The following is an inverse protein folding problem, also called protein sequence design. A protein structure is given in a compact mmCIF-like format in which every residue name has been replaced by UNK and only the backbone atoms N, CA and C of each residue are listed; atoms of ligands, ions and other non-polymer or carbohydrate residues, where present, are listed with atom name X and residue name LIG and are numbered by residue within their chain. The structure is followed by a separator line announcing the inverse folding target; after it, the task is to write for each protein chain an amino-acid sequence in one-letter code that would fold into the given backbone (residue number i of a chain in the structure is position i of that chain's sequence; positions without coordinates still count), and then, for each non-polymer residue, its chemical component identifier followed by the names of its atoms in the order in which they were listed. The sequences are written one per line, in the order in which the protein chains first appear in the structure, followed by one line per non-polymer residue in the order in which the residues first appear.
data_IF_958715534400
#
_entry.id   IF_958715534400
#
_cell.length_a   1.000
_cell.length_b   1.000
_cell.length_c   1.000
_cell.angle_alpha   90.00
_cell.angle_beta   90.00
_cell.angle_gamma   90.00
#
_symmetry.space_group_name_H-M   'P 1'
#
loop_
_entity.id
_entity.type
_entity.pdbx_description
1 polymer ?
#
# COMPACT_ATOMS: atom_id res chain seq x y z
N UNK A 1 -2.91 -11.25 -4.08
CA UNK A 1 -2.60 -10.57 -5.18
C UNK A 1 -1.35 -10.95 -5.85
N UNK A 2 -1.95 -11.09 -7.21
CA UNK A 2 -0.47 -11.87 -8.13
C UNK A 2 0.99 -10.83 -8.14
N UNK A 3 1.85 -10.85 -8.69
CA UNK A 3 3.12 -10.13 -8.59
C UNK A 3 2.94 -10.19 -10.23
N UNK A 4 3.51 -9.22 -10.52
CA UNK A 4 4.16 -9.15 -12.23
C UNK A 4 4.53 -10.04 -12.84
N UNK A 5 5.60 -11.20 -12.11
CA UNK A 5 6.22 -12.81 -12.55
C UNK A 5 4.91 -13.75 -11.92
N UNK A 6 3.86 -13.66 -11.92
CA UNK A 6 2.43 -14.31 -11.52
C UNK A 6 2.32 -14.81 -10.14
N UNK A 7 3.51 -14.49 -9.14
CA UNK A 7 3.54 -15.22 -8.01
C UNK A 7 2.41 -14.93 -6.61
N UNK A 8 1.75 -15.52 -6.34
CA UNK A 8 0.99 -15.33 -5.29
C UNK A 8 1.78 -14.40 -4.01
N UNK A 9 1.45 -13.13 -3.76
CA UNK A 9 1.75 -12.65 -2.70
C UNK A 9 0.13 -11.93 -1.59
N UNK A 10 0.89 -11.98 -0.46
CA UNK A 10 -0.01 -11.87 0.56
C UNK A 10 0.25 -10.29 0.82
N UNK A 11 -0.76 -9.45 1.39
CA UNK A 11 -0.28 -7.99 1.68
C UNK A 11 -1.33 -7.77 2.96
N UNK A 12 -0.13 -7.53 4.10
CA UNK A 12 -1.14 -7.13 5.52
C UNK A 12 -1.02 -5.59 5.50
N UNK A 13 -1.82 -4.84 5.45
CA UNK A 13 -1.36 -3.18 5.77
C UNK A 13 -2.61 -2.68 6.29
N UNK A 14 -2.03 -1.66 7.50
CA UNK A 14 -2.89 -0.89 8.31
C UNK A 14 -3.05 0.62 7.58
N UNK A 15 -4.35 1.20 7.42
CA UNK A 15 -4.57 2.48 7.58
C UNK A 15 -5.00 3.23 8.65
N UNK A 16 -4.30 4.41 8.68
CA UNK A 16 -4.02 5.47 9.74
C UNK A 16 -4.80 6.78 8.69
N UNK A 17 -5.89 7.37 9.35
CA UNK A 17 -5.98 8.53 9.28
C UNK A 17 -5.37 9.34 10.23
N UNK A 18 -4.39 10.44 9.88
CA UNK A 18 -4.12 11.10 11.13
C UNK A 18 -4.35 12.19 11.39
N UNK A 19 -5.07 12.95 10.91
CA UNK A 19 -5.72 13.92 10.86
C UNK A 19 -7.18 14.19 9.80
N UNK A 20 -8.35 14.38 10.57
CA UNK A 20 -9.36 14.91 9.78
C UNK A 20 -9.62 16.38 10.53
N UNK A 21 -10.40 17.44 9.38
CA UNK A 21 -10.68 18.48 9.93
C UNK A 21 -12.16 18.73 9.60
N UNK A 22 -12.93 19.39 10.00
CA UNK A 22 -14.00 20.12 9.29
C UNK A 22 -14.32 20.64 7.86
N UNK A 23 -12.57 21.23 7.23
CA UNK A 23 -13.00 21.94 6.28
C UNK A 23 -12.65 20.76 4.97
N UNK A 24 -12.78 19.07 5.63
CA UNK A 24 -12.81 18.60 4.21
C UNK A 24 -11.89 17.55 3.91
N UNK A 25 -10.00 18.04 4.38
CA UNK A 25 -9.14 17.45 4.46
C UNK A 25 -9.02 16.03 5.29
N UNK A 26 -8.38 15.13 4.51
CA UNK A 26 -7.86 13.91 5.57
C UNK A 26 -6.06 13.82 4.91
N UNK A 27 -5.40 13.82 6.01
CA UNK A 27 -4.10 13.28 6.04
C UNK A 27 -4.12 11.41 6.55
N UNK A 28 -3.84 10.93 5.02
CA UNK A 28 -3.85 9.22 5.53
C UNK A 28 -2.52 9.03 5.78
N UNK A 29 -2.44 7.62 6.04
CA UNK A 29 -0.64 6.51 5.80
C UNK A 29 -1.24 5.37 5.54
N UNK A 30 -0.63 4.86 5.01
CA UNK A 30 -0.92 3.57 4.85
C UNK A 30 0.25 2.74 4.85
N UNK A 31 0.63 1.70 5.58
CA UNK A 31 1.39 0.92 6.24
C UNK A 31 1.39 -0.67 5.49
N UNK A 32 1.86 -0.83 4.93
CA UNK A 32 1.33 -2.13 4.02
C UNK A 32 2.63 -3.11 4.07
N UNK A 33 2.85 -4.14 4.77
CA UNK A 33 3.84 -5.32 3.87
C UNK A 33 3.54 -6.05 3.21
N UNK A 34 4.31 -6.42 1.36
CA UNK A 34 3.31 -7.26 0.96
C UNK A 34 4.78 -8.07 0.74
N UNK A 35 4.76 -9.77 0.29
CA UNK A 35 6.04 -10.32 0.17
C UNK A 35 5.72 -12.04 0.98
N UNK A 36 6.58 -12.68 0.90
CA UNK A 36 6.91 -14.02 2.12
C UNK A 36 6.23 -14.05 3.44
N UNK A 37 5.05 -15.27 2.89
CA UNK A 37 4.74 -15.77 4.49
C UNK A 37 4.82 -17.36 4.41
N UNK A 38 4.43 -17.68 5.81
CA UNK A 38 4.84 -18.97 6.50
C UNK A 38 3.52 -20.07 5.50
N UNK A 39 3.12 -19.86 4.61
CA UNK A 39 2.63 -20.63 3.88
C UNK A 39 2.81 -20.48 2.18
N UNK A 40 2.55 -22.18 1.98
CA UNK A 40 3.52 -22.66 0.70
C UNK A 40 2.91 -21.79 -0.36
N UNK A 41 1.33 -21.06 -0.53
CA UNK A 41 0.76 -19.83 -1.46
C UNK A 41 1.50 -19.02 -1.54
N UNK A 42 2.36 -18.70 -0.86
CA UNK A 42 3.36 -17.39 -0.53
C UNK A 42 4.42 -17.35 -0.45
N UNK A 43 5.19 -18.34 -0.11
CA UNK A 43 6.49 -18.25 -0.30
C UNK A 43 7.48 -18.43 -1.65
N UNK A 44 6.63 -18.07 -2.72
CA UNK A 44 7.85 -17.70 -3.81
C UNK A 44 7.70 -15.84 -4.48
N UNK A 45 7.04 -15.47 -3.63
CA UNK A 45 6.62 -13.92 -3.95
C UNK A 45 7.59 -12.99 -4.10
N UNK A 46 8.47 -13.82 -3.09
CA UNK A 46 10.27 -12.95 -2.81
C UNK A 46 11.25 -13.30 -4.29
N UNK A 47 11.14 -14.33 -5.10
CA UNK A 47 12.00 -15.36 -5.60
C UNK A 47 12.30 -14.40 -6.91
N UNK A 48 11.48 -13.24 -7.00
CA UNK A 48 11.99 -12.22 -8.35
C UNK A 48 11.46 -10.94 -8.21
N UNK A 49 12.85 -9.71 -8.79
CA UNK A 49 11.99 -8.40 -8.97
C UNK A 49 13.08 -7.45 -8.01
N UNK A 50 12.19 -6.52 -6.91
CA UNK A 50 13.06 -5.81 -6.09
C UNK A 50 12.86 -7.12 -4.64
N UNK A 51 11.70 -7.37 -4.44
CA UNK A 51 11.46 -8.91 -3.53
C UNK A 51 12.81 -9.42 -3.21
N UNK A 52 13.45 -9.68 -4.48
CA UNK A 52 14.72 -10.79 -4.18
C UNK A 52 16.25 -9.69 -3.40
N UNK A 53 15.70 -8.65 -3.94
CA UNK A 53 16.98 -8.00 -3.17
C UNK A 53 16.37 -8.15 -1.65
N UNK A 54 15.51 -7.11 -1.15
CA UNK A 54 14.91 -7.57 0.10
C UNK A 54 15.48 -8.83 0.80
N UNK A 55 14.70 -10.14 0.07
CA UNK A 55 15.26 -11.54 0.26
C UNK A 55 16.65 -11.77 0.79
N UNK A 56 17.19 -11.50 -0.21
CA UNK A 56 19.02 -11.74 0.09
C UNK A 56 19.94 -11.10 1.16
N UNK A 57 19.03 -9.73 1.85
CA UNK A 57 19.35 -8.83 2.70
C UNK A 57 18.95 -9.47 4.35
N UNK A 58 17.63 -9.78 3.90
CA UNK A 58 16.98 -9.77 5.29
C UNK A 58 16.57 -11.23 5.73
N UNK A 59 16.53 -11.72 4.80
CA UNK A 59 16.23 -13.89 4.57
C UNK A 59 14.87 -13.31 4.16
N UNK A 60 14.26 -12.82 3.83
CA UNK A 60 12.54 -12.55 3.44
C UNK A 60 12.48 -11.75 2.25
N UNK A 61 11.67 -12.06 1.79
CA UNK A 61 11.29 -11.44 0.02
C UNK A 61 10.23 -10.90 0.45
N UNK A 62 10.25 -9.27 0.75
CA UNK A 62 9.08 -8.60 1.44
C UNK A 62 9.35 -6.95 0.44
N UNK A 63 8.33 -6.42 0.64
CA UNK A 63 8.45 -4.82 -0.06
C UNK A 63 7.76 -3.90 0.57
N UNK A 64 8.31 -2.97 1.20
CA UNK A 64 7.28 -1.82 2.29
C UNK A 64 6.75 -1.31 1.14
N UNK A 65 5.36 -1.19 1.32
CA UNK A 65 4.55 -0.25 0.48
C UNK A 65 3.96 0.92 1.62
N UNK A 66 4.57 1.69 1.68
CA UNK A 66 4.39 3.11 2.54
C UNK A 66 4.43 3.84 2.15
N UNK A 67 2.54 4.67 1.89
CA UNK A 67 2.06 5.41 1.31
C UNK A 67 1.35 6.69 2.44
N UNK A 68 1.81 7.54 1.53
CA UNK A 68 1.20 9.10 2.26
C UNK A 68 0.78 9.81 1.37
N UNK A 69 -0.71 9.87 1.95
CA UNK A 69 -1.51 10.34 0.86
C UNK A 69 -2.73 11.91 1.56
N UNK A 70 -2.56 12.50 0.88
CA UNK A 70 -3.63 13.84 1.26
C UNK A 70 -4.82 13.49 0.36
N UNK A 71 -6.17 13.52 1.32
CA UNK A 71 -7.26 13.47 0.73
C UNK A 71 -7.68 14.92 1.04
N UNK A 72 -8.94 15.37 -0.23
CA UNK A 72 -9.89 16.71 -0.09
C UNK A 72 -11.19 15.82 -0.38
N UNK A 73 -12.42 16.09 0.79
CA UNK A 73 -13.87 16.12 0.35
C UNK A 73 -14.01 17.11 -0.37
N UNK A 74 -14.61 16.65 -1.22
CA UNK A 74 -15.45 17.95 -1.88
C UNK A 74 -17.12 17.45 -1.73
N UNK A 75 -17.29 16.57 -0.30
CA UNK A 75 -18.75 15.91 -0.19
C UNK A 75 -18.16 14.95 0.77
N UNK A 76 -19.52 14.94 1.72
CA UNK A 76 -19.20 13.04 2.34
C UNK A 76 -19.40 11.90 1.49
N UNK A 77 -20.16 12.01 0.58
CA UNK A 77 -19.42 10.71 -0.52
C UNK A 77 -18.21 10.56 -1.43
N UNK A 78 -17.74 11.82 -2.12
CA UNK A 78 -16.77 12.01 -3.02
C UNK A 78 -15.36 12.54 -2.34
N UNK A 79 -14.41 12.11 -2.76
CA UNK A 79 -13.01 12.79 -2.28
C UNK A 79 -12.13 12.18 -3.37
N UNK A 80 -11.03 13.70 -3.34
CA UNK A 80 -9.62 13.11 -4.37
C UNK A 80 -8.52 12.65 -3.16
N UNK A 81 -7.54 12.40 -3.69
CA UNK A 81 -6.59 11.55 -2.94
C UNK A 81 -5.48 11.54 -3.61
N UNK A 82 -4.05 12.55 -3.67
CA UNK A 82 -3.39 12.34 -3.75
C UNK A 82 -1.93 11.85 -2.72
N UNK A 83 -1.12 11.15 -3.32
CA UNK A 83 -0.26 10.35 -2.57
C UNK A 83 1.09 10.05 -2.80
N UNK A 84 2.31 9.86 -2.16
CA UNK A 84 3.36 9.09 -2.83
C UNK A 84 3.47 7.68 -1.86
N UNK A 85 3.90 6.82 -2.63
CA UNK A 85 4.14 5.31 -2.52
C UNK A 85 5.64 5.27 -2.59
N UNK A 86 6.75 5.22 -1.12
CA UNK A 86 7.95 5.43 -1.23
C UNK A 86 8.07 3.99 -1.76
N UNK A 87 9.70 3.99 -3.14
CA UNK A 87 10.43 5.43 -2.67
C UNK A 87 9.78 6.36 -3.51
N UNK A 88 9.17 6.76 -4.47
CA UNK A 88 8.84 7.56 -5.27
C UNK A 88 7.58 6.92 -6.56
N UNK A 89 6.69 6.45 -6.05
CA UNK A 89 5.82 6.38 -6.97
C UNK A 89 4.30 7.35 -6.48
N UNK A 90 4.17 8.22 -7.20
CA UNK A 90 3.28 8.89 -7.09
C UNK A 90 1.54 8.93 -7.44
N UNK A 91 0.56 8.63 -6.69
CA UNK A 91 -0.71 8.01 -7.05
C UNK A 91 -2.15 9.06 -6.33
N UNK A 92 -2.52 9.07 -7.70
CA UNK A 92 -4.13 9.89 -7.67
C UNK A 92 -4.49 8.49 -7.16
N UNK A 93 -5.97 8.71 -6.38
CA UNK A 93 -7.00 8.13 -6.27
C UNK A 93 -8.28 8.91 -6.19
N UNK A 94 -9.59 8.68 -6.51
CA UNK A 94 -10.86 8.98 -5.92
C UNK A 94 -11.24 8.05 -5.22
N UNK A 95 -11.63 8.69 -4.18
CA UNK A 95 -12.83 7.74 -3.34
C UNK A 95 -14.31 8.04 -3.31
N UNK A 96 -15.16 7.21 -3.53
CA UNK A 96 -16.52 7.26 -3.11
C UNK A 96 -16.91 6.12 -1.88
N UNK A 97 -17.74 6.77 -1.61
CA UNK A 97 -18.12 6.23 -0.07
C UNK A 97 -19.87 6.18 -0.55
N UNK A 98 -20.32 5.18 -0.32
CA UNK A 98 -21.80 4.92 -0.22
C UNK A 98 -22.56 4.25 1.18
N UNK A 99 -22.50 5.40 1.93
CA UNK A 99 -22.57 5.13 3.41
C UNK A 99 -23.99 5.49 3.56
#
# INVERSE_FOLDING_TARGET
MKNSFDDRCLTLGVRRDWLKNDTGWVLKGVYAYTGEFFFDAFSHCGDSGTYRTAKKITGIGFSPYLYHGLQYNFTDYFGVEGGIIVPAIFVMSVQWSFR
#
